data_IF_776351435585
#
_entry.id   IF_776351435585
#
_cell.length_a   1.000
_cell.length_b   1.000
_cell.length_c   1.000
_cell.angle_alpha   90.00
_cell.angle_beta   90.00
_cell.angle_gamma   90.00
#
_symmetry.space_group_name_H-M   'P 1'
#
loop_
_entity.id
_entity.type
_entity.pdbx_description
1 polymer ?
#
# COMPACT_ATOMS: atom_id res chain seq x y z
N UNK A 1 21.53 14.15 -6.61
CA UNK A 1 20.51 14.43 -6.36
C UNK A 1 20.54 15.44 -4.87
N UNK A 2 20.01 16.89 -4.57
CA UNK A 2 20.03 17.16 -3.02
C UNK A 2 18.95 16.32 -2.73
N UNK A 3 19.32 15.77 -1.15
CA UNK A 3 18.12 15.20 -0.53
C UNK A 3 17.06 15.67 -0.01
N UNK A 4 17.04 17.11 -0.30
CA UNK A 4 15.97 18.08 -0.09
C UNK A 4 14.86 18.78 -0.04
N UNK A 5 15.13 19.01 -2.00
CA UNK A 5 14.29 19.16 -2.89
C UNK A 5 12.86 19.09 -2.95
N UNK A 6 12.31 20.24 -2.55
CA UNK A 6 10.77 20.20 -2.98
C UNK A 6 10.44 19.82 -4.23
N UNK A 7 9.38 18.55 -4.86
CA UNK A 7 9.31 18.34 -6.06
C UNK A 7 7.80 18.38 -6.42
N UNK A 8 7.71 19.29 -7.28
CA UNK A 8 5.58 19.06 -7.64
C UNK A 8 5.35 18.43 -9.33
N UNK A 9 4.88 17.47 -9.26
CA UNK A 9 4.21 17.07 -10.71
C UNK A 9 3.36 18.08 -11.06
N UNK A 10 3.46 18.76 -12.39
CA UNK A 10 2.26 18.84 -12.72
C UNK A 10 0.83 18.35 -12.29
N UNK A 11 -0.30 19.57 -13.08
CA UNK A 11 -1.79 18.80 -12.91
C UNK A 11 -1.80 17.94 -14.06
N UNK A 12 -2.49 16.81 -13.46
CA UNK A 12 -2.61 15.39 -14.76
C UNK A 12 -3.99 14.83 -14.52
N UNK A 13 -4.74 15.14 -15.80
CA UNK A 13 -6.18 14.74 -15.86
C UNK A 13 -6.22 12.72 -15.70
N UNK A 14 -6.62 12.52 -14.07
CA UNK A 14 -7.09 11.34 -13.91
C UNK A 14 -8.57 11.02 -14.35
N UNK A 15 -8.42 9.90 -15.26
CA UNK A 15 -10.25 8.98 -15.40
C UNK A 15 -10.30 8.22 -14.21
N UNK A 16 -11.09 8.70 -13.50
CA UNK A 16 -12.14 7.82 -11.81
C UNK A 16 -13.36 6.95 -12.70
N UNK A 17 -13.19 6.15 -12.23
CA UNK A 17 -14.49 5.34 -12.01
C UNK A 17 -15.04 4.90 -10.74
N UNK A 18 -16.19 4.49 -10.27
CA UNK A 18 -16.76 4.47 -9.02
C UNK A 18 -16.56 5.20 -7.94
N UNK A 19 -16.42 6.60 -8.17
CA UNK A 19 -15.67 7.57 -7.33
C UNK A 19 -14.22 7.32 -6.95
N UNK A 20 -13.22 6.46 -7.28
CA UNK A 20 -12.34 6.06 -6.78
C UNK A 20 -11.14 6.21 -7.44
N UNK A 21 -10.22 6.25 -6.73
CA UNK A 21 -8.73 6.07 -7.60
C UNK A 21 -7.77 5.26 -6.53
N UNK A 22 -7.02 4.98 -7.45
CA UNK A 22 -5.73 3.93 -6.22
C UNK A 22 -4.36 4.65 -6.23
N UNK A 23 -3.88 4.71 -4.87
CA UNK A 23 -2.15 5.27 -4.86
C UNK A 23 -1.74 4.10 -4.11
N UNK A 24 -0.69 3.56 -5.02
CA UNK A 24 0.14 2.24 -4.82
C UNK A 24 1.36 2.81 -4.49
N UNK A 25 2.14 2.27 -3.66
CA UNK A 25 3.75 2.46 -2.98
C UNK A 25 4.48 0.88 -3.75
N UNK A 26 4.04 -0.05 -4.14
CA UNK A 26 4.59 -1.21 -4.85
C UNK A 26 3.55 -1.57 -5.91
N UNK A 27 4.50 -1.37 -6.79
CA UNK A 27 3.88 -1.92 -8.85
C UNK A 27 2.99 -3.27 -8.44
N UNK A 28 1.75 -3.68 -8.96
CA UNK A 28 1.43 -4.58 -8.94
C UNK A 28 0.91 -5.47 -7.39
N UNK A 29 0.47 -4.78 -6.46
CA UNK A 29 0.26 -4.90 -5.23
C UNK A 29 -1.25 -4.36 -5.40
N UNK A 30 -2.23 -5.47 -5.21
CA UNK A 30 -3.49 -5.34 -5.32
C UNK A 30 -4.52 -5.69 -4.17
N UNK A 31 -4.73 -5.33 -3.29
CA UNK A 31 -4.93 -5.16 -1.94
C UNK A 31 -6.73 -5.23 -1.94
N UNK A 32 -6.79 -6.46 -2.42
CA UNK A 32 -7.91 -7.23 -2.29
C UNK A 32 -8.66 -7.30 -1.14
N UNK A 33 -8.08 -6.42 -0.23
CA UNK A 33 -8.06 -6.63 1.72
C UNK A 33 -9.44 -5.29 1.70
N UNK A 34 -10.41 -6.57 2.12
CA UNK A 34 -12.10 -5.93 2.27
C UNK A 34 -11.96 -5.37 4.28
N UNK A 35 -11.39 -4.82 4.24
CA UNK A 35 -10.85 -3.79 5.45
C UNK A 35 -10.76 -2.52 5.25
N UNK A 36 -10.98 -1.69 4.87
CA UNK A 36 -10.86 -0.49 4.09
C UNK A 36 -11.22 0.83 5.72
N UNK A 37 -9.88 0.96 6.32
CA UNK A 37 -10.21 2.20 7.15
C UNK A 37 -10.16 3.33 7.24
N UNK A 38 -11.25 4.07 7.22
CA UNK A 38 -10.63 5.49 6.69
C UNK A 38 -11.96 6.65 6.46
N UNK A 39 -12.07 7.27 6.09
CA UNK A 39 -13.21 8.27 5.64
C UNK A 39 -13.86 8.69 4.09
N UNK A 40 -14.44 9.73 3.82
CA UNK A 40 -15.28 9.69 2.82
C UNK A 40 -14.29 10.39 1.76
N UNK A 41 -13.06 10.36 2.05
CA UNK A 41 -11.68 11.37 1.00
C UNK A 41 -10.80 10.06 0.95
N UNK A 42 -10.62 9.26 2.11
CA UNK A 42 -8.97 8.19 1.91
C UNK A 42 -9.36 7.03 2.76
N UNK A 43 -9.39 5.41 2.07
CA UNK A 43 -9.46 4.65 2.63
C UNK A 43 -8.02 3.57 2.60
N UNK A 44 -7.55 3.48 3.94
CA UNK A 44 -6.48 2.51 3.73
C UNK A 44 -6.71 1.12 3.72
N UNK A 45 -6.40 0.50 2.11
CA UNK A 45 -6.40 -1.27 2.02
C UNK A 45 -5.22 -1.91 1.99
N UNK A 46 -4.10 -1.57 2.80
CA UNK A 46 -2.58 -2.21 3.08
C UNK A 46 -1.69 -1.07 3.32
N UNK A 47 -0.66 -1.60 3.98
CA UNK A 47 0.50 -1.34 3.64
C UNK A 47 1.24 -0.06 3.16
N UNK A 48 0.69 -0.39 2.03
CA UNK A 48 1.18 -0.40 0.88
C UNK A 48 0.36 0.86 -0.17
N UNK A 49 -1.09 0.48 0.09
CA UNK A 49 -2.04 1.12 -1.15
C UNK A 49 -2.69 1.83 -0.24
N UNK A 50 -4.09 2.91 -0.60
CA UNK A 50 -4.86 3.19 -0.12
C UNK A 50 -5.93 3.43 -1.33
N UNK A 51 -7.19 3.51 -1.32
CA UNK A 51 -8.16 4.16 -2.30
C UNK A 51 -8.55 6.02 -2.00
N UNK A 52 -8.94 6.65 -2.63
CA UNK A 52 -8.63 8.19 -2.61
C UNK A 52 -10.26 7.94 -3.20
N UNK A 53 -11.14 8.64 -2.66
CA UNK A 53 -12.45 8.81 -3.12
C UNK A 53 -13.22 10.51 -3.85
N UNK A 54 -13.76 10.44 -5.13
CA UNK A 54 -13.85 11.42 -5.47
C UNK A 54 -15.70 11.94 -5.46
N UNK A 55 -15.62 13.33 -5.66
CA UNK A 55 -17.17 13.88 -5.37
C UNK A 55 -18.45 13.22 -6.33
N UNK A 56 -17.03 12.89 -8.03
CA UNK A 56 -17.92 12.54 -8.81
C UNK A 56 -18.11 11.03 -9.16
N UNK A 57 -19.09 10.13 -9.90
CA UNK A 57 -18.96 9.00 -10.10
C UNK A 57 -18.08 8.18 -11.00
N UNK A 58 -18.22 8.63 -12.13
CA UNK A 58 -16.88 8.66 -13.62
C UNK A 58 -16.87 9.94 -14.12
N UNK A 59 -15.72 9.89 -14.03
CA UNK A 59 -15.11 11.46 -15.26
C UNK A 59 -13.84 11.68 -15.10
N UNK A 60 -13.48 12.62 -15.53
CA UNK A 60 -11.97 13.51 -15.07
C UNK A 60 -11.87 14.35 -13.89
N UNK A 61 -10.90 13.73 -13.12
CA UNK A 61 -10.51 14.60 -12.13
C UNK A 61 -9.13 15.27 -12.91
N UNK A 62 -8.18 16.59 -11.56
CA UNK A 62 -7.32 16.87 -11.73
C UNK A 62 -6.49 16.30 -10.52
N UNK A 63 -5.36 15.81 -10.88
CA UNK A 63 -4.21 15.36 -9.62
C UNK A 63 -3.06 15.67 -9.90
N UNK A 64 -2.24 16.00 -8.48
CA UNK A 64 -0.81 15.68 -8.47
C UNK A 64 -0.22 15.91 -6.76
N UNK A 65 1.17 15.43 -7.47
CA UNK A 65 1.52 15.09 -6.14
C UNK A 65 2.58 15.76 -5.99
N UNK A 66 2.72 16.48 -4.80
CA UNK A 66 3.96 17.67 -3.85
C UNK A 66 4.56 16.64 -2.94
N UNK A 67 6.02 16.60 -3.86
CA UNK A 67 7.10 15.59 -2.15
C UNK A 67 7.50 16.73 -1.79
N UNK A 68 7.52 16.75 -0.24
CA UNK A 68 8.14 17.61 0.64
C UNK A 68 8.86 16.96 1.32
N UNK A 69 10.15 18.35 2.01
CA UNK A 69 11.34 17.31 3.16
C UNK A 69 10.65 17.46 4.37
N UNK A 70 9.67 17.48 4.67
CA UNK A 70 8.46 17.30 5.93
C UNK A 70 7.46 17.59 5.91
N UNK A 71 6.65 17.92 6.78
CA UNK A 71 5.59 17.84 7.11
C UNK A 71 4.85 18.91 6.79
N UNK A 72 3.48 19.56 5.92
CA UNK A 72 3.36 20.55 5.77
C UNK A 72 3.10 21.78 6.98
N UNK A 73 3.63 22.41 7.71
CA UNK A 73 3.47 23.42 8.61
C UNK A 73 1.81 23.98 8.94
N UNK A 74 1.28 24.38 7.74
CA UNK A 74 -0.47 25.16 7.73
C UNK A 74 -0.61 24.03 6.41
N UNK A 75 -2.26 24.02 6.48
CA UNK A 75 -3.51 23.82 5.47
C UNK A 75 -3.20 25.00 5.04
N UNK A 76 -3.44 25.12 4.01
CA UNK A 76 -3.65 26.39 3.18
C UNK A 76 -5.15 26.21 3.11
N UNK A 77 -5.85 27.56 3.07
CA UNK A 77 -7.57 27.80 3.09
C UNK A 77 -8.06 27.19 1.41
N UNK A 78 -9.04 26.75 1.42
CA UNK A 78 -9.89 26.57 0.07
C UNK A 78 -9.95 24.89 -0.20
N UNK A 79 -9.22 24.20 0.71
CA UNK A 79 -10.24 22.65 0.53
C UNK A 79 -11.00 22.06 1.10
N UNK A 80 -11.31 21.51 0.32
CA UNK A 80 -12.82 20.91 0.69
C UNK A 80 -12.67 19.73 2.22
N UNK A 81 -11.76 18.96 1.41
CA UNK A 81 -11.45 17.32 2.79
C UNK A 81 -9.52 17.53 2.15
N UNK A 82 -9.29 16.28 3.86
CA UNK A 82 -7.82 16.86 3.83
C UNK A 82 -7.57 15.50 5.12
N UNK A 83 -7.47 14.09 4.53
CA UNK A 83 -6.97 12.79 4.50
C UNK A 83 -5.78 12.70 5.07
N UNK A 84 -5.02 11.78 6.03
CA UNK A 84 -3.54 11.37 5.99
C UNK A 84 -3.64 10.01 6.54
N UNK A 85 -2.68 9.34 5.26
CA UNK A 85 -2.37 7.65 5.85
C UNK A 85 -0.94 7.55 5.48
N UNK A 86 -0.15 6.77 6.59
CA UNK A 86 1.08 6.45 6.07
C UNK A 86 1.01 4.95 5.32
N UNK A 87 2.12 4.78 4.24
CA UNK A 87 2.93 3.81 3.26
C UNK A 87 3.66 3.73 3.48
N UNK A 88 4.46 2.04 3.24
CA UNK A 88 5.72 1.68 3.02
C UNK A 88 5.79 1.41 1.50
N UNK A 89 6.96 2.29 1.04
CA UNK A 89 7.40 2.14 -0.16
C UNK A 89 8.96 2.02 -0.14
N UNK A 90 8.80 0.85 -0.19
CA UNK A 90 10.15 0.16 -0.27
C UNK A 90 11.14 0.74 -1.98
N UNK A 91 10.54 0.86 -2.93
CA UNK A 91 11.15 1.40 -4.49
C UNK A 91 11.62 2.78 -3.60
N UNK A 92 10.67 3.75 -3.18
CA UNK A 92 10.92 5.25 -3.64
C UNK A 92 9.95 5.55 -4.60
N UNK A 93 8.81 4.53 -5.64
CA UNK A 93 8.00 5.17 -6.29
C UNK A 93 6.33 4.80 -6.10
N UNK A 94 5.79 6.21 -6.21
CA UNK A 94 4.49 6.15 -5.99
C UNK A 94 3.75 6.00 -7.40
N UNK A 95 2.86 5.60 -7.39
CA UNK A 95 1.75 5.87 -8.67
C UNK A 95 0.04 6.37 -7.59
N UNK A 96 -0.58 6.96 -8.57
CA UNK A 96 -2.03 7.46 -8.61
C UNK A 96 -2.50 6.72 -9.71
N UNK A 97 -3.74 5.86 -9.55
CA UNK A 97 -4.38 5.09 -10.50
C UNK A 97 -5.48 5.20 -10.75
N UNK A 98 -6.42 5.31 -11.81
CA UNK A 98 -7.71 5.42 -12.12
C UNK A 98 -8.44 4.17 -11.93
N UNK A 99 -9.37 4.13 -11.15
CA UNK A 99 -9.73 2.37 -10.96
C UNK A 99 -10.81 2.29 -12.33
N UNK A 100 -10.71 1.51 -12.98
CA UNK A 100 -10.52 1.01 -14.61
C UNK A 100 -10.21 2.34 -15.79
N UNK A 101 -10.10 3.55 -15.29
CA UNK A 101 -9.67 4.88 -15.72
C UNK A 101 -8.13 4.30 -16.56
N UNK A 102 -7.13 3.58 -15.95
CA UNK A 102 -5.63 3.58 -16.38
C UNK A 102 -5.22 4.84 -15.29
N UNK A 103 -3.33 4.70 -16.18
CA UNK A 103 -2.75 5.51 -15.59
C UNK A 103 -2.54 6.84 -16.30
N UNK A 104 -2.09 7.85 -15.19
CA UNK A 104 -1.56 8.93 -16.10
C UNK A 104 -0.29 9.07 -15.80
N UNK A 105 0.71 9.17 -16.80
CA UNK A 105 2.02 9.59 -17.01
C UNK A 105 3.03 9.98 -15.80
N UNK A 106 2.45 11.56 -15.65
CA UNK A 106 3.15 12.74 -14.56
C UNK A 106 2.64 11.89 -13.10
N UNK A 107 1.54 11.23 -12.93
CA UNK A 107 1.45 10.21 -11.76
C UNK A 107 1.63 8.82 -11.65
N UNK A 108 2.76 8.36 -12.62
CA UNK A 108 2.86 7.10 -12.37
C UNK A 108 4.39 6.71 -12.05
N UNK A 109 5.28 6.32 -11.06
CA UNK A 109 6.42 5.99 -10.61
C UNK A 109 6.77 7.32 -10.26
N UNK A 110 6.07 8.10 -9.51
CA UNK A 110 6.50 9.28 -8.65
C UNK A 110 7.55 8.91 -7.77
N UNK A 111 8.67 9.47 -8.06
CA UNK A 111 9.46 9.68 -6.96
C UNK A 111 9.53 10.07 -5.67
N UNK A 112 9.69 9.37 -4.90
CA UNK A 112 9.48 9.97 -3.90
C UNK A 112 10.11 9.21 -2.34
N UNK A 113 10.52 9.29 -0.81
CA UNK A 113 11.31 9.11 -0.18
C UNK A 113 11.25 7.60 0.09
N UNK A 114 12.04 6.82 -0.05
CA UNK A 114 11.79 5.32 0.19
C UNK A 114 12.13 5.30 1.65
N UNK A 115 11.39 3.94 1.71
CA UNK A 115 10.62 3.65 3.41
C UNK A 115 9.24 4.04 3.71
N UNK A 116 9.14 4.53 5.03
CA UNK A 116 7.92 4.71 5.65
C UNK A 116 7.89 6.49 4.73
N UNK A 117 6.64 6.64 4.23
CA UNK A 117 5.99 7.65 4.06
C UNK A 117 4.94 8.05 4.83
N UNK A 118 4.32 9.30 4.53
CA UNK A 118 3.02 10.05 4.59
C UNK A 118 2.54 10.90 3.61
N UNK A 119 1.28 10.43 3.27
CA UNK A 119 0.80 11.03 2.46
C UNK A 119 -0.74 12.11 2.89
N UNK A 120 -0.40 12.76 2.85
CA UNK A 120 -1.80 13.80 2.95
C UNK A 120 -2.43 14.48 1.76
N UNK A 121 -3.62 13.68 1.54
CA UNK A 121 -5.10 13.99 0.20
C UNK A 121 -5.53 15.19 0.79
N UNK A 122 -5.11 16.14 -0.08
CA UNK A 122 -6.04 17.33 -0.60
C UNK A 122 -7.09 17.04 -1.26
N UNK A 123 -8.00 17.69 -1.14
CA UNK A 123 -9.43 17.39 -1.92
C UNK A 123 -9.87 18.67 -2.14
N UNK A 124 -10.60 19.32 -3.43
CA UNK A 124 -11.34 20.75 -3.54
C UNK A 124 -12.40 20.24 -5.14
N UNK A 125 -13.09 21.43 -4.93
CA UNK A 125 -14.16 21.51 -5.55
C UNK A 125 -14.78 19.80 -5.65
N UNK A 126 -15.08 19.40 -4.44
CA UNK A 126 -15.85 18.40 -4.66
C UNK A 126 -17.54 17.96 -4.98
N UNK A 127 -17.96 18.41 -5.86
CA UNK A 127 -19.24 18.27 -6.14
C UNK A 127 -19.43 17.28 -6.87
N UNK A 128 -21.02 17.00 -6.03
CA UNK A 128 -21.72 15.44 -6.74
C UNK A 128 -22.25 15.68 -7.79
N UNK A 129 -22.29 15.03 -8.82
CA UNK A 129 -22.34 14.94 -10.19
C UNK A 129 -23.59 15.31 -10.74
N UNK A 130 -24.73 14.91 -9.94
CA UNK A 130 -25.96 15.53 -9.68
C UNK A 130 -26.37 17.28 -9.92
N UNK A 131 -25.24 18.10 -8.83
CA UNK A 131 -24.90 19.53 -9.00
C UNK A 131 -24.11 20.31 -9.80
N UNK A 132 -23.12 19.90 -10.12
CA UNK A 132 -22.09 19.75 -10.78
C UNK A 132 -22.67 20.12 -12.56
N UNK A 133 -22.15 21.47 -13.38
CA UNK A 133 -22.27 21.82 -14.29
C UNK A 133 -21.09 22.41 -15.19
N UNK A 134 -21.31 22.76 -16.28
CA UNK A 134 -20.10 22.77 -17.52
C UNK A 134 -19.18 23.96 -16.66
N UNK A 135 -19.81 25.31 -15.94
CA UNK A 135 -19.39 26.18 -15.63
C UNK A 135 -18.34 25.77 -14.37
N UNK A 136 -18.51 25.12 -13.53
CA UNK A 136 -17.77 24.42 -12.15
C UNK A 136 -16.27 23.77 -12.46
N UNK A 137 -15.85 24.24 -11.50
CA UNK A 137 -14.02 23.92 -11.96
C UNK A 137 -13.91 22.27 -11.80
N UNK A 138 -12.95 21.46 -12.03
CA UNK A 138 -12.94 20.15 -12.49
C UNK A 138 -12.17 19.99 -10.96
N UNK A 139 -12.93 18.97 -9.97
CA UNK A 139 -12.30 18.32 -9.18
C UNK A 139 -10.65 18.15 -9.20
N UNK A 140 -10.23 18.54 -8.11
CA UNK A 140 -8.94 18.61 -7.81
C UNK A 140 -7.97 17.85 -6.32
N UNK A 141 -7.37 17.02 -6.38
CA UNK A 141 -6.89 16.25 -5.55
C UNK A 141 -5.43 16.24 -5.96
N UNK A 142 -4.76 16.86 -4.77
CA UNK A 142 -3.12 17.44 -4.51
C UNK A 142 -2.61 16.73 -2.82
N UNK A 143 -1.30 15.14 -3.55
CA UNK A 143 -1.16 14.38 -2.46
C UNK A 143 0.15 14.98 -2.09
N UNK A 144 0.38 15.58 -0.63
CA UNK A 144 1.54 15.95 0.00
C UNK A 144 2.39 14.43 0.33
N UNK A 145 3.71 14.53 -0.11
CA UNK A 145 4.58 13.06 0.66
C UNK A 145 5.54 13.38 0.88
N UNK A 146 5.76 13.02 2.66
CA UNK A 146 7.35 13.30 3.25
C UNK A 146 7.99 11.63 3.88
N UNK A 147 8.81 11.89 4.07
CA UNK A 147 9.56 10.79 4.96
C UNK A 147 8.93 11.18 6.28
N UNK A 148 8.85 9.72 7.09
CA UNK A 148 8.47 9.47 8.37
C UNK A 148 9.43 8.44 9.06
N UNK A 149 9.47 8.39 10.34
CA UNK A 149 10.24 7.47 10.83
C UNK A 149 9.21 6.37 11.92
N UNK A 150 8.25 7.05 12.22
CA UNK A 150 7.29 5.77 12.66
C UNK A 150 6.07 5.52 11.28
N UNK A 151 5.04 5.00 12.09
CA UNK A 151 3.99 4.17 11.63
C UNK A 151 2.96 5.32 12.22
N UNK A 152 2.17 5.94 12.14
CA UNK A 152 1.10 6.67 12.24
C UNK A 152 -0.65 6.32 11.45
N UNK A 153 -1.27 6.08 12.35
CA UNK A 153 -2.56 5.66 11.71
C UNK A 153 -3.14 6.80 10.87
N UNK A 154 -3.84 6.27 10.11
CA UNK A 154 -4.64 7.26 9.51
C UNK A 154 -5.73 8.26 10.31
N UNK A 155 -5.62 9.74 9.63
CA UNK A 155 -6.31 10.40 10.35
C UNK A 155 -6.96 11.13 9.37
N UNK A 156 -8.42 12.14 9.90
CA UNK A 156 -9.02 13.22 8.82
C UNK A 156 -8.34 14.25 9.70
N UNK A 157 -7.91 15.53 8.82
CA UNK A 157 -7.43 16.84 9.06
C UNK A 157 -8.73 18.18 9.34
N UNK A 158 -9.40 17.27 8.12
CA UNK A 158 -10.66 18.28 7.65
C UNK A 158 -11.49 17.52 6.61
N UNK A 159 -12.83 17.43 7.72
CA UNK A 159 -13.77 16.75 7.15
C UNK A 159 -14.63 17.40 6.00
N UNK A 160 -15.16 16.64 5.46
CA UNK A 160 -15.97 17.04 3.98
C UNK A 160 -17.46 18.04 4.44
N UNK A 161 -17.55 19.50 4.22
CA UNK A 161 -18.99 19.97 4.78
C UNK A 161 -19.93 19.64 3.86
N UNK A 162 -19.87 18.87 2.62
CA UNK A 162 -20.59 18.16 2.03
C UNK A 162 -21.46 17.83 2.60
N UNK A 163 -21.65 16.29 3.30
CA UNK A 163 -22.06 15.32 3.70
C UNK A 163 -22.91 15.59 4.80
N UNK A 164 -23.22 17.10 5.60
CA UNK A 164 -23.63 17.68 6.39
C UNK A 164 -25.16 17.36 6.10
N UNK A 165 -26.05 16.80 4.55
CA UNK A 165 -26.76 17.34 4.62
C UNK A 165 -28.12 16.08 4.57
N UNK A 166 -27.82 15.12 4.80
CA UNK A 166 -28.56 13.80 4.99
C UNK A 166 -28.55 12.09 5.48
N UNK A 167 -27.36 11.95 5.45
CA UNK A 167 -26.93 10.49 5.53
C UNK A 167 -25.69 10.49 6.88
N UNK A 168 -26.16 10.84 8.09
CA UNK A 168 -25.11 10.32 9.31
C UNK A 168 -26.05 8.78 9.67
N UNK A 169 -25.60 7.74 8.45
CA UNK A 169 -25.03 6.54 8.57
C UNK A 169 -23.75 5.93 9.50
N UNK A 170 -24.28 6.14 11.00
CA UNK A 170 -23.33 5.44 12.03
C UNK A 170 -21.83 4.92 12.10
N UNK A 171 -21.45 6.05 12.88
CA UNK A 171 -20.27 4.58 13.94
C UNK A 171 -18.94 5.72 13.54
N UNK A 172 -18.21 7.02 13.65
CA UNK A 172 -17.38 6.60 14.53
C UNK A 172 -16.73 5.77 15.45
N UNK A 173 -15.68 4.82 15.37
CA UNK A 173 -15.53 3.71 16.25
C UNK A 173 -14.99 4.50 17.67
N UNK A 174 -15.18 3.72 19.04
CA UNK A 174 -14.65 4.39 19.61
C UNK A 174 -12.87 4.56 19.64
N UNK A 175 -12.40 5.90 19.97
CA UNK A 175 -10.66 6.01 19.74
C UNK A 175 -10.30 4.38 20.78
N UNK A 176 -10.24 3.50 20.43
CA UNK A 176 -9.96 2.12 20.96
C UNK A 176 -8.54 1.82 20.24
N UNK A 177 -7.24 1.42 20.56
CA UNK A 177 -6.27 1.07 20.48
C UNK A 177 -5.68 0.43 18.87
N UNK A 178 -5.46 1.40 17.98
CA UNK A 178 -4.53 0.70 16.62
C UNK A 178 -4.05 -0.45 16.82
N UNK A 179 -4.17 -1.99 16.63
CA UNK A 179 -3.50 -2.48 16.88
C UNK A 179 -1.98 -2.32 16.26
N UNK A 180 -0.99 -2.17 17.03
CA UNK A 180 0.70 -3.03 16.88
C UNK A 180 0.66 -4.03 15.75
N UNK A 181 0.14 -4.20 14.75
CA UNK A 181 0.81 -4.68 13.74
C UNK A 181 2.06 -4.51 13.00
N UNK A 182 2.86 -5.76 13.07
CA UNK A 182 4.23 -5.88 12.35
C UNK A 182 5.17 -5.51 13.36
N UNK A 183 5.56 -6.23 14.63
CA UNK A 183 6.35 -6.97 15.37
C UNK A 183 6.41 -7.97 14.76
N UNK A 184 7.11 -8.04 13.53
CA UNK A 184 7.76 -9.48 13.27
C UNK A 184 8.75 -10.09 15.00
N UNK A 185 8.15 -11.28 15.05
CA UNK A 185 8.98 -12.14 15.81
C UNK A 185 9.20 -13.76 15.27
N UNK A 186 9.89 -14.06 14.99
CA UNK A 186 10.36 -15.39 14.56
C UNK A 186 9.72 -16.78 15.52
N UNK A 187 8.47 -17.61 14.57
CA UNK A 187 8.22 -18.80 15.51
C UNK A 187 8.76 -19.50 14.53
N UNK A 188 10.12 -20.05 15.19
CA UNK A 188 10.56 -21.34 15.72
C UNK A 188 9.30 -21.93 16.31
N UNK A 189 8.50 -22.81 15.85
CA UNK A 189 8.44 -24.18 16.30
C UNK A 189 6.62 -24.76 15.35
N UNK A 190 6.68 -26.19 14.80
CA UNK A 190 6.34 -26.67 13.74
C UNK A 190 4.63 -27.07 14.58
N UNK A 191 3.16 -26.44 13.83
CA UNK A 191 2.13 -27.31 14.52
C UNK A 191 1.67 -28.09 13.00
N UNK A 192 2.15 -29.26 12.97
CA UNK A 192 1.63 -30.54 12.60
C UNK A 192 -0.17 -30.86 12.39
N UNK A 193 -0.53 -30.01 11.31
CA UNK A 193 -2.31 -30.64 11.14
C UNK A 193 -2.38 -30.55 9.35
N UNK A 194 -2.00 -32.38 9.18
CA UNK A 194 -2.69 -33.11 8.39
C UNK A 194 -3.69 -32.08 7.32
N UNK A 195 -2.98 -31.97 6.08
CA UNK A 195 -3.43 -31.49 4.90
C UNK A 195 -4.01 -33.25 4.15
N UNK A 196 -5.29 -33.60 3.92
CA UNK A 196 -4.98 -34.53 3.03
C UNK A 196 -5.38 -33.81 0.95
N UNK A 197 -4.37 -34.23 0.45
CA UNK A 197 -4.26 -33.70 -0.95
C UNK A 197 -4.34 -34.77 -1.39
N UNK A 198 -5.25 -35.07 -2.36
CA UNK A 198 -5.79 -35.68 -3.29
C UNK A 198 -4.94 -35.61 -4.59
N UNK A 199 -3.70 -36.51 -4.85
CA UNK A 199 -2.84 -36.02 -6.10
C UNK A 199 -3.59 -36.47 -7.54
N UNK A 200 -3.34 -35.17 -8.45
CA UNK A 200 -3.73 -35.17 -9.43
C UNK A 200 -2.26 -34.85 -10.17
N UNK A 201 -1.70 -35.52 -11.50
CA UNK A 201 -0.57 -35.72 -12.38
C UNK A 201 -0.87 -34.48 -12.73
N UNK A 202 0.48 -33.79 -12.56
CA UNK A 202 0.97 -33.14 -13.46
C UNK A 202 1.92 -31.86 -12.74
N UNK A 203 2.97 -31.98 -12.23
CA UNK A 203 3.63 -30.41 -12.07
C UNK A 203 5.28 -30.61 -11.87
N UNK A 204 5.94 -29.51 -12.42
CA UNK A 204 7.16 -29.74 -12.38
C UNK A 204 8.03 -29.47 -11.38
N UNK A 205 9.05 -30.36 -11.10
CA UNK A 205 10.21 -30.02 -10.45
C UNK A 205 10.90 -28.88 -9.63
N UNK A 206 10.52 -28.72 -8.53
CA UNK A 206 11.36 -27.49 -7.60
C UNK A 206 12.75 -27.75 -7.15
N UNK A 207 13.85 -27.15 -6.97
CA UNK A 207 15.14 -27.71 -6.90
C UNK A 207 15.60 -27.32 -5.47
N UNK A 208 15.60 -28.61 -4.75
CA UNK A 208 15.44 -28.59 -3.13
C UNK A 208 14.75 -30.09 -2.79
N UNK A 209 13.75 -30.64 -3.09
CA UNK A 209 13.47 -31.72 -2.43
C UNK A 209 14.26 -33.49 -3.39
N UNK A 210 14.35 -33.93 -2.31
CA UNK A 210 15.07 -34.99 -2.65
C UNK A 210 13.99 -36.61 -1.97
N UNK A 211 13.99 -37.23 -2.97
CA UNK A 211 12.74 -38.46 -3.03
C UNK A 211 13.79 -39.63 -2.21
N UNK A 212 13.88 -39.84 -1.07
CA UNK A 212 13.77 -41.14 -0.46
C UNK A 212 13.44 -42.66 -0.04
N UNK A 213 13.63 -43.68 -0.70
CA UNK A 213 13.08 -44.71 -0.23
C UNK A 213 13.61 -45.33 0.31
N UNK A 214 13.11 -46.41 1.75
CA UNK A 214 13.89 -47.31 2.61
C UNK A 214 12.37 -48.49 2.64
N UNK A 215 12.68 -49.01 2.64
CA UNK A 215 11.87 -50.64 3.19
C UNK A 215 10.65 -51.01 2.20
N UNK A 216 10.25 -52.85 2.01
CA UNK A 216 9.58 -52.91 0.90
C UNK A 216 8.06 -52.92 2.30
N UNK A 217 6.84 -52.84 1.32
CA UNK A 217 5.73 -52.80 0.85
C UNK A 217 4.86 -52.53 2.36
N UNK A 218 4.04 -51.62 2.34
CA UNK A 218 3.14 -50.54 2.77
C UNK A 218 3.30 -49.83 4.08
N UNK A 219 3.92 -48.18 3.51
CA UNK A 219 3.74 -47.27 4.70
C UNK A 219 3.90 -46.18 4.01
N UNK A 220 3.57 -44.95 4.18
CA UNK A 220 3.22 -44.01 3.35
C UNK A 220 4.64 -43.47 3.42
N UNK A 221 4.56 -42.90 2.77
CA UNK A 221 5.49 -41.75 1.47
C UNK A 221 5.73 -40.31 2.08
N UNK A 222 6.51 -40.05 2.50
CA UNK A 222 6.80 -38.47 3.17
C UNK A 222 8.42 -37.57 2.46
N UNK A 223 7.89 -36.44 2.57
CA UNK A 223 8.46 -35.83 2.02
C UNK A 223 9.09 -34.85 2.77
N UNK A 224 10.68 -35.04 2.80
CA UNK A 224 11.49 -34.05 4.38
C UNK A 224 12.01 -33.19 3.68
N UNK A 225 12.05 -32.02 4.35
CA UNK A 225 12.93 -30.37 4.02
C UNK A 225 14.24 -31.29 4.52
N UNK A 226 15.46 -31.32 3.62
CA UNK A 226 16.79 -30.87 3.64
C UNK A 226 17.11 -29.72 4.46
N UNK A 227 17.17 -29.02 6.06
CA UNK A 227 17.97 -27.74 6.15
C UNK A 227 19.66 -27.84 5.29
N UNK A 228 19.43 -26.20 5.28
CA UNK A 228 20.91 -25.56 4.44
C UNK A 228 21.85 -26.89 5.05
N UNK A 229 22.74 -27.35 4.42
CA UNK A 229 24.30 -27.78 5.37
C UNK A 229 24.55 -26.58 5.60
N UNK A 230 25.24 -26.28 7.12
CA UNK A 230 26.35 -25.39 7.38
C UNK A 230 27.39 -25.92 7.08
N UNK A 231 27.98 -25.10 6.28
CA UNK A 231 29.36 -24.95 5.81
C UNK A 231 29.98 -24.68 7.18
N UNK A 232 31.07 -26.13 7.09
CA UNK A 232 32.28 -26.06 8.30
C UNK A 232 33.15 -25.89 7.73
N UNK A 233 33.91 -24.21 8.37
CA UNK A 233 35.55 -24.53 7.66
C UNK A 233 36.64 -24.94 8.56
N UNK A 234 36.91 -25.68 7.82
CA UNK A 234 38.11 -26.84 8.52
C UNK A 234 39.29 -25.70 8.15
N UNK A 235 40.48 -25.52 8.99
CA UNK A 235 41.15 -24.90 8.72
C UNK A 235 42.36 -25.42 9.61
N UNK A 236 43.08 -26.29 8.67
CA UNK A 236 44.20 -27.09 9.11
C UNK A 236 45.63 -26.90 8.42
N UNK A 237 46.51 -26.26 9.49
CA UNK A 237 47.80 -25.69 8.94
C UNK A 237 48.63 -26.48 8.42
N UNK A 238 50.03 -25.73 7.76
CA UNK A 238 50.80 -26.58 7.61
C UNK A 238 52.04 -25.36 8.29
N UNK A 239 52.93 -25.50 9.00
CA UNK A 239 53.94 -24.80 9.35
C UNK A 239 55.00 -25.51 8.54
N UNK A 240 55.70 -24.97 7.67
CA UNK A 240 56.85 -25.52 7.48
C UNK A 240 58.40 -24.68 7.82
N UNK A 241 59.10 -25.14 8.50
CA UNK A 241 60.64 -25.02 9.01
C UNK A 241 61.21 -25.15 7.91
N UNK A 242 62.31 -24.13 7.35
CA UNK A 242 63.75 -24.38 7.42
C UNK A 242 64.23 -22.98 7.44
#
# INVERSE_FOLDING_TARGET
MDPMSTFVTDWARLSVSHCQYEVTAVPGASGVGIYALGDDLLHVNGPNEFTGFCGIHTGWIEARVRVLPGPPADVDAGWDAISEATLWCPSGLLSVIGLMGGTAEALTDVAVPPGLIRVRVHARHRLHETVRTDDDPPEQHELHVWAVSEETPWRTVLDDPGDATGSRSRRRPPSGRCCHLYRGRPAVRPCCRRCHLTRTRTTPACPGWRWSATGPRRSRSRWECCPPATWRSGWSGSTARL
#
